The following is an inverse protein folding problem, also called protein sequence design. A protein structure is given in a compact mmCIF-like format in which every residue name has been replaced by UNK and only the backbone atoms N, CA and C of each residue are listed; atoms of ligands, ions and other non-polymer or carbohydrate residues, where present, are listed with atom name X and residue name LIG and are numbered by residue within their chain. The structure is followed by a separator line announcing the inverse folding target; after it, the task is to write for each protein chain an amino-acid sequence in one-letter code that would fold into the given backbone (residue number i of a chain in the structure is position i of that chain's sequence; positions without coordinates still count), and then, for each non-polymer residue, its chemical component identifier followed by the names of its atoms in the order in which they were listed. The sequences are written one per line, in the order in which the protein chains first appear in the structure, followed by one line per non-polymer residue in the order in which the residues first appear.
data_IF_721978775449
#
_entry.id   IF_721978775449
#
_cell.length_a   1.000
_cell.length_b   1.000
_cell.length_c   1.000
_cell.angle_alpha   90.00
_cell.angle_beta   90.00
_cell.angle_gamma   90.00
#
_symmetry.space_group_name_H-M   'P 1'
#
loop_
_entity.id
_entity.type
_entity.pdbx_description
1 polymer ?
#
# COMPACT_ATOMS: atom_id res chain seq x y z
N UNK A 1 -8.95 -22.47 9.11
CA UNK A 1 -7.66 -21.86 9.06
C UNK A 1 -6.70 -21.64 7.75
N UNK A 2 -6.39 -22.94 6.65
CA UNK A 2 -5.96 -23.29 5.92
C UNK A 2 -6.65 -21.89 4.78
N UNK A 3 -7.83 -21.62 4.35
CA UNK A 3 -8.23 -20.60 3.50
C UNK A 3 -7.64 -19.34 3.82
N UNK A 4 -7.53 -18.75 5.25
CA UNK A 4 -6.81 -17.32 5.83
C UNK A 4 -5.60 -17.32 5.64
N UNK A 5 -4.61 -18.64 5.55
CA UNK A 5 -3.51 -18.75 5.51
C UNK A 5 -3.16 -18.21 3.69
N UNK A 6 -3.89 -19.31 3.24
CA UNK A 6 -4.04 -19.27 1.73
C UNK A 6 -4.07 -17.75 1.35
N UNK A 7 -5.05 -16.92 1.72
CA UNK A 7 -5.74 -15.92 1.29
C UNK A 7 -4.85 -15.08 1.52
N UNK A 8 -4.25 -14.81 2.49
CA UNK A 8 -3.61 -13.94 3.58
C UNK A 8 -1.37 -13.66 2.31
N UNK A 9 -1.71 -14.77 2.42
CA UNK A 9 -0.10 -15.11 1.00
C UNK A 9 -0.43 -15.18 -0.52
N UNK A 10 -1.86 -15.26 -1.00
CA UNK A 10 -1.94 -14.75 -2.36
C UNK A 10 -1.98 -13.19 -2.17
N UNK A 11 -2.49 -12.75 -1.23
CA UNK A 11 -2.69 -11.18 -1.26
C UNK A 11 -1.28 -10.35 -1.18
N UNK A 12 -0.60 -11.15 -0.37
CA UNK A 12 0.89 -10.72 0.08
C UNK A 12 1.80 -10.44 -1.57
N UNK A 13 1.60 -11.62 -1.98
CA UNK A 13 2.83 -12.29 -3.43
C UNK A 13 1.99 -11.40 -4.72
N UNK A 14 0.42 -11.06 -4.72
CA UNK A 14 0.17 -10.11 -5.65
C UNK A 14 0.31 -8.50 -5.34
N UNK A 15 0.03 -7.96 -4.03
CA UNK A 15 0.83 -6.60 -3.21
C UNK A 15 2.44 -6.33 -3.72
N UNK A 16 2.94 -7.42 -3.27
CA UNK A 16 4.44 -7.08 -3.71
C UNK A 16 4.69 -6.96 -5.34
N UNK A 17 3.82 -8.06 -5.99
CA UNK A 17 4.28 -8.03 -7.48
C UNK A 17 4.21 -6.90 -8.00
N UNK A 18 2.68 -6.22 -8.04
CA UNK A 18 1.62 -4.90 -8.20
C UNK A 18 2.96 -3.88 -7.63
N UNK A 19 3.58 -3.60 -6.52
CA UNK A 19 4.07 -2.65 -5.82
C UNK A 19 5.55 -2.72 -6.52
N UNK A 20 6.09 -3.73 -6.93
CA UNK A 20 7.76 -3.78 -7.66
C UNK A 20 7.33 -3.14 -8.96
N UNK A 21 6.44 -3.52 -9.66
CA UNK A 21 6.64 -3.11 -10.90
C UNK A 21 6.15 -1.41 -10.67
N UNK A 22 5.43 -0.85 -9.93
CA UNK A 22 5.35 0.70 -9.74
C UNK A 22 6.05 1.14 -9.43
N UNK A 23 7.17 0.37 -8.43
CA UNK A 23 8.10 1.30 -7.68
C UNK A 23 9.23 1.37 -8.89
N UNK A 24 9.75 0.07 -9.60
CA UNK A 24 10.45 0.45 -10.34
C UNK A 24 10.42 1.39 -11.83
N UNK A 25 9.10 1.44 -12.19
CA UNK A 25 8.52 2.25 -13.09
C UNK A 25 8.50 3.73 -12.61
N UNK A 26 8.37 3.92 -11.68
CA UNK A 26 7.70 5.35 -10.89
C UNK A 26 9.01 6.04 -10.15
N UNK A 27 10.06 5.32 -9.65
CA UNK A 27 11.06 5.84 -9.18
C UNK A 27 11.61 6.75 -9.86
N UNK A 28 12.15 6.41 -11.05
CA UNK A 28 12.77 8.37 -12.04
C UNK A 28 11.94 8.74 -12.41
N UNK A 29 10.59 8.34 -12.52
CA UNK A 29 9.53 9.64 -12.99
C UNK A 29 9.22 10.52 -11.86
N UNK A 30 8.93 9.58 -10.65
CA UNK A 30 7.71 10.37 -9.83
C UNK A 30 8.72 10.78 -8.63
N UNK A 31 9.45 9.80 -8.16
CA UNK A 31 9.87 9.97 -6.46
C UNK A 31 10.96 10.88 -6.99
N UNK A 32 12.41 10.03 -7.42
CA UNK A 32 13.64 10.83 -7.72
C UNK A 32 13.52 12.39 -7.63
N UNK A 33 12.20 12.97 -8.82
CA UNK A 33 12.86 14.22 -8.89
C UNK A 33 11.41 15.40 -7.83
N UNK A 34 10.95 15.05 -7.10
CA UNK A 34 10.02 15.19 -6.17
C UNK A 34 10.27 15.13 -4.79
N UNK A 35 10.94 14.36 -4.39
CA UNK A 35 11.47 13.71 -3.45
C UNK A 35 13.18 13.46 -3.16
N UNK A 36 13.40 14.32 -4.00
CA UNK A 36 15.72 14.29 -4.34
C UNK A 36 15.39 14.60 -2.44
N UNK A 37 15.16 15.93 -2.21
CA UNK A 37 16.10 16.13 -0.95
C UNK A 37 15.51 15.35 0.48
N UNK A 38 14.43 14.64 0.60
CA UNK A 38 13.46 13.80 1.67
C UNK A 38 13.79 12.50 1.31
N UNK A 39 14.67 11.96 0.25
CA UNK A 39 14.69 10.74 0.28
C UNK A 39 16.11 9.90 1.08
N UNK A 40 15.83 8.98 1.88
CA UNK A 40 16.75 8.48 2.55
C UNK A 40 18.01 8.59 1.86
N UNK A 41 19.49 8.48 2.75
CA UNK A 41 20.14 8.55 1.85
C UNK A 41 20.19 6.94 1.81
N UNK A 42 19.83 6.01 2.45
CA UNK A 42 20.21 4.99 2.06
C UNK A 42 18.79 3.54 2.14
N UNK A 43 18.35 2.55 1.45
CA UNK A 43 16.99 1.68 1.66
C UNK A 43 17.39 1.53 3.28
N UNK A 44 15.77 1.37 3.76
CA UNK A 44 16.05 0.68 5.19
C UNK A 44 14.75 -0.50 5.01
N UNK A 45 15.38 -1.05 4.86
CA UNK A 45 14.66 -2.69 4.75
C UNK A 45 14.32 -3.28 5.80
N UNK A 46 14.10 -2.74 7.23
CA UNK A 46 13.43 -3.24 8.10
C UNK A 46 12.12 -3.00 8.15
N UNK A 47 12.15 -1.45 7.88
CA UNK A 47 10.56 -0.57 7.51
C UNK A 47 9.81 -1.29 6.49
N UNK A 48 10.47 -1.34 5.46
CA UNK A 48 9.83 -1.93 4.34
C UNK A 48 9.16 -3.36 4.52
N UNK A 49 10.09 -4.22 4.86
CA UNK A 49 9.70 -5.70 5.02
C UNK A 49 8.28 -5.82 5.95
N UNK A 50 8.52 -4.65 6.85
CA UNK A 50 7.47 -4.47 8.23
C UNK A 50 6.16 -3.67 7.15
N UNK A 51 6.40 -3.03 6.69
CA UNK A 51 5.43 -2.64 5.37
C UNK A 51 4.62 -3.69 4.93
N UNK A 52 5.11 -4.14 4.07
CA UNK A 52 4.26 -5.26 3.45
C UNK A 52 3.73 -6.26 4.37
N UNK A 53 4.19 -7.04 5.41
CA UNK A 53 3.08 -7.98 6.21
C UNK A 53 2.46 -7.48 6.69
N UNK A 54 2.60 -6.10 7.75
CA UNK A 54 1.62 -5.41 8.10
C UNK A 54 0.64 -4.92 7.23
N UNK A 55 0.61 -4.03 6.12
CA UNK A 55 -0.01 -3.78 4.96
C UNK A 55 -1.14 -5.20 4.17
N UNK A 56 -0.45 -5.93 4.02
CA UNK A 56 -1.36 -7.28 3.53
C UNK A 56 -2.29 -8.14 4.68
N UNK A 57 -1.59 -7.76 5.73
CA UNK A 57 -2.50 -8.28 6.45
C UNK A 57 -3.85 -7.36 6.90
N UNK A 58 -3.45 -6.70 6.86
CA UNK A 58 -4.62 -5.77 6.90
C UNK A 58 -5.61 -5.48 5.76
N UNK A 59 -4.86 -5.83 4.53
CA UNK A 59 -5.92 -5.71 3.38
C UNK A 59 -6.74 -7.05 3.28
N UNK A 60 -6.21 -8.41 3.68
CA UNK A 60 -6.38 -9.75 3.76
C UNK A 60 -7.49 -9.95 4.57
N UNK A 61 -7.65 -9.09 6.03
CA UNK A 61 -8.33 -9.36 6.76
C UNK A 61 -9.84 -8.19 6.44
N UNK A 62 -9.46 -6.92 6.13
CA UNK A 62 -11.06 -6.25 6.31
C UNK A 62 -11.25 -6.12 4.76
N UNK A 63 -10.76 -6.53 3.44
CA UNK A 63 -10.94 -6.64 2.35
C UNK A 63 -11.21 -7.75 1.44
N UNK A 64 -10.22 -8.65 1.55
CA UNK A 64 -10.40 -9.80 1.16
C UNK A 64 -10.94 -10.66 2.45
N UNK A 65 -11.05 -10.91 3.37
CA UNK A 65 -12.32 -11.59 4.42
C UNK A 65 -13.57 -11.48 4.05
N UNK A 66 -14.18 -10.22 3.59
CA UNK A 66 -14.90 -9.60 3.71
C UNK A 66 -15.54 -9.89 2.22
N UNK A 67 -15.09 -10.02 1.33
CA UNK A 67 -15.49 -10.64 0.01
C UNK A 67 -15.55 -12.14 0.16
N UNK A 68 -14.89 -12.77 0.56
CA UNK A 68 -14.70 -14.26 0.44
C UNK A 68 -16.27 -14.86 1.70
N UNK A 69 -16.49 -14.28 2.75
CA UNK A 69 -17.61 -14.05 3.30
C UNK A 69 -18.96 -13.93 2.82
N UNK A 70 -18.75 -12.60 2.02
CA UNK A 70 -19.83 -12.44 0.80
C UNK A 70 -20.03 -12.94 -0.26
N UNK A 71 -18.91 -14.12 -0.77
CA UNK A 71 -19.19 -14.61 -2.02
C UNK A 71 -19.08 -13.52 -3.03
N UNK A 72 -18.24 -12.51 -2.69
CA UNK A 72 -18.78 -11.56 -4.09
C UNK A 72 -17.21 -10.85 -4.03
N UNK A 73 -16.45 -10.83 -5.20
CA UNK A 73 -15.19 -10.08 -6.40
C UNK A 73 -15.48 -8.83 -5.97
N UNK A 74 -16.77 -7.90 -6.24
CA UNK A 74 -17.21 -6.73 -5.80
C UNK A 74 -17.08 -5.67 -4.70
N UNK A 75 -17.59 -7.09 -3.82
CA UNK A 75 -17.09 -6.14 -2.17
C UNK A 75 -15.67 -6.49 -1.96
N UNK A 76 -14.99 -7.34 -2.56
CA UNK A 76 -13.43 -7.49 -2.15
C UNK A 76 -13.02 -5.82 -2.84
N UNK A 77 -13.41 -5.41 -4.02
CA UNK A 77 -13.22 -4.88 -4.98
C UNK A 77 -13.18 -3.24 -3.67
N UNK A 78 -14.43 -2.73 -3.52
CA UNK A 78 -15.09 -1.97 -2.65
C UNK A 78 -14.19 -1.46 -1.66
N UNK A 79 -13.91 -2.60 -0.70
CA UNK A 79 -13.35 -2.81 0.58
C UNK A 79 -12.18 -2.57 0.04
N UNK A 80 -11.47 -2.58 -0.42
CA UNK A 80 -10.29 -2.63 -0.82
C UNK A 80 -9.33 -1.27 -1.32
N UNK A 81 -10.46 -0.78 -1.98
CA UNK A 81 -10.32 0.54 -2.88
C UNK A 81 -10.19 1.67 -1.60
N UNK A 82 -11.60 1.58 -0.75
CA UNK A 82 -11.88 2.16 0.67
C UNK A 82 -10.44 2.32 1.92
N UNK A 83 -9.95 1.06 1.53
CA UNK A 83 -8.51 1.13 2.36
C UNK A 83 -7.51 1.47 1.82
N UNK A 84 -7.34 1.43 0.91
CA UNK A 84 -6.22 2.16 -0.20
C UNK A 84 -6.30 3.52 -0.35
N UNK A 85 -7.74 4.22 -0.35
CA UNK A 85 -8.14 5.62 -0.37
C UNK A 85 -7.84 6.54 0.85
N UNK A 86 -8.09 5.64 1.87
CA UNK A 86 -7.76 6.12 3.21
C UNK A 86 -6.30 6.40 3.58
N UNK A 87 -5.26 4.97 3.43
CA UNK A 87 -4.37 5.25 2.88
C UNK A 87 -3.75 6.10 2.85
N UNK A 88 -3.87 6.53 1.42
CA UNK A 88 -2.89 8.05 0.74
C UNK A 88 -3.48 8.69 0.95
N UNK A 89 -5.15 9.12 1.25
CA UNK A 89 -5.94 10.12 1.42
C UNK A 89 -4.87 10.90 2.88
N UNK A 90 -5.38 9.92 3.63
CA UNK A 90 -4.57 10.33 5.57
C UNK A 90 -2.89 10.63 5.38
N UNK A 91 -2.00 9.71 4.14
CA UNK A 91 -0.49 10.26 4.06
C UNK A 91 -0.50 11.39 3.57
N UNK A 92 -1.21 11.61 2.52
CA UNK A 92 -1.18 13.18 1.71
C UNK A 92 -1.11 14.26 2.76
N UNK A 93 -2.72 13.81 3.39
CA UNK A 93 -3.53 15.01 3.93
C UNK A 93 -2.48 15.78 5.57
N UNK A 94 -1.40 15.10 5.61
CA UNK A 94 -0.77 14.93 7.05
C UNK A 94 0.79 15.56 6.27
N UNK A 95 1.01 14.72 5.17
CA UNK A 95 2.09 14.86 4.58
C UNK A 95 1.67 17.21 4.36
N UNK A 96 0.93 17.27 3.75
CA UNK A 96 -0.12 18.46 3.57
C UNK A 96 -0.15 19.60 5.32
N UNK A 97 -0.10 18.86 5.98
CA UNK A 97 -0.53 19.90 7.36
C UNK A 97 1.04 20.11 8.18
N UNK A 98 2.00 19.00 7.92
CA UNK A 98 3.24 19.08 8.10
C UNK A 98 4.14 19.56 7.57
N UNK A 99 4.58 19.34 6.38
CA UNK A 99 5.92 19.69 5.12
C UNK A 99 5.41 21.08 4.98
N UNK A 100 6.48 21.78 4.51
CA UNK A 100 6.34 22.95 4.22
C UNK A 100 6.17 23.34 2.33
N UNK A 101 6.38 22.23 1.88
CA UNK A 101 6.79 22.35 0.88
C UNK A 101 6.07 20.68 0.04
N UNK A 102 4.90 20.44 0.18
CA UNK A 102 4.37 19.03 -0.49
C UNK A 102 4.33 19.18 -2.52
N UNK A 103 3.98 18.12 -3.19
CA UNK A 103 3.59 18.44 -4.43
C UNK A 103 2.39 19.15 -4.93
N UNK A 104 1.64 19.91 -3.77
CA UNK A 104 0.60 20.53 -4.40
C UNK A 104 0.31 21.82 -3.63
N UNK A 105 1.66 22.33 -3.41
CA UNK A 105 1.76 23.75 -2.38
C UNK A 105 2.95 24.13 -3.55
#
# INVERSE_FOLDING_TARGET
MKTYLTAYTATLVAFVAIDFVWLNTMADRLYRPTLDDMLAPQFRLVPAVAFYLIYAAGLTFLAVRTGLVAGSIATAAIYGAAIGFMAYATYDLTNQSTLKTGPLC
#
